data_IF_743715191592
#
_entry.id   IF_743715191592
#
_cell.length_a   1.000
_cell.length_b   1.000
_cell.length_c   1.000
_cell.angle_alpha   90.00
_cell.angle_beta   90.00
_cell.angle_gamma   90.00
#
_symmetry.space_group_name_H-M   'P 1'
#
loop_
_entity.id
_entity.type
_entity.pdbx_description
1 polymer ?
#
# COMPACT_ATOMS: atom_id res chain seq x y z
N UNK A 1 13.40 31.23 30.12
CA UNK A 1 13.04 29.77 29.43
C UNK A 1 13.68 30.35 27.57
N UNK A 2 14.80 29.69 27.27
CA UNK A 2 15.37 29.36 26.09
C UNK A 2 14.59 28.33 25.31
N UNK A 3 13.48 29.14 24.54
CA UNK A 3 12.98 27.87 23.41
C UNK A 3 14.46 27.90 22.80
N UNK A 4 14.99 25.84 22.86
CA UNK A 4 15.57 25.63 21.93
C UNK A 4 15.68 25.82 20.39
N UNK A 5 16.10 26.43 19.56
CA UNK A 5 15.16 26.09 18.26
C UNK A 5 16.04 25.08 18.03
N UNK A 6 15.42 24.17 17.46
CA UNK A 6 15.95 22.43 16.66
C UNK A 6 16.44 23.25 15.53
N UNK A 7 17.85 23.22 15.31
CA UNK A 7 18.12 23.56 13.84
C UNK A 7 18.45 22.54 12.36
N UNK A 8 17.54 23.23 11.47
CA UNK A 8 16.98 22.41 10.52
C UNK A 8 17.72 21.16 10.25
N UNK A 9 18.66 20.88 10.22
CA UNK A 9 19.88 19.88 10.55
C UNK A 9 19.71 18.50 10.97
N UNK A 10 19.19 19.06 12.72
CA UNK A 10 18.39 17.77 13.67
C UNK A 10 17.33 17.71 13.58
N UNK A 11 16.63 18.39 12.74
CA UNK A 11 15.06 18.35 13.01
C UNK A 11 14.84 17.45 11.61
N UNK A 12 15.85 17.50 10.91
CA UNK A 12 15.76 16.20 9.67
C UNK A 12 16.11 14.83 9.97
N UNK A 13 17.09 15.08 10.54
CA UNK A 13 17.97 13.50 11.34
C UNK A 13 16.87 13.41 12.53
N UNK A 14 16.23 13.55 13.33
CA UNK A 14 14.96 13.62 14.06
C UNK A 14 14.30 12.69 13.56
N UNK A 15 13.82 13.58 12.00
CA UNK A 15 12.48 12.63 11.45
C UNK A 15 13.04 11.67 10.60
N UNK A 16 13.98 11.72 10.21
CA UNK A 16 14.62 10.42 9.34
C UNK A 16 14.77 9.54 10.59
N UNK A 17 15.70 9.49 11.75
CA UNK A 17 15.24 8.42 13.21
C UNK A 17 13.97 7.70 13.57
N UNK A 18 13.24 8.72 13.63
CA UNK A 18 11.55 8.19 14.22
C UNK A 18 11.17 7.39 12.75
N UNK A 19 11.14 7.87 11.79
CA UNK A 19 11.05 7.01 10.45
C UNK A 19 11.83 5.26 10.77
N UNK A 20 12.86 5.22 10.54
CA UNK A 20 13.81 4.00 10.92
C UNK A 20 13.01 3.12 11.97
N UNK A 21 13.00 3.56 12.99
CA UNK A 21 12.46 2.87 14.06
C UNK A 21 10.56 2.61 14.28
N UNK A 22 10.18 2.85 13.26
CA UNK A 22 8.94 2.33 13.62
C UNK A 22 8.74 1.21 12.29
N UNK A 23 7.81 0.54 12.40
CA UNK A 23 6.59 -0.13 11.96
C UNK A 23 6.73 -0.16 10.42
N UNK A 24 6.74 -0.15 9.70
CA UNK A 24 6.34 -0.05 8.05
C UNK A 24 5.63 -1.29 7.25
N UNK A 25 5.05 -0.78 5.98
CA UNK A 25 4.93 -1.71 4.64
C UNK A 25 5.88 -1.53 3.77
N UNK A 26 6.64 -2.41 3.09
CA UNK A 26 7.05 -2.09 2.05
C UNK A 26 6.53 -2.85 1.13
N UNK A 27 6.07 -1.74 -0.37
CA UNK A 27 5.89 -2.37 -1.61
C UNK A 27 6.70 -2.17 -2.68
N UNK A 28 6.74 -3.24 -3.58
CA UNK A 28 7.65 -2.91 -4.91
C UNK A 28 7.05 -1.47 -5.76
N UNK A 29 7.78 -0.70 -6.20
CA UNK A 29 7.84 0.79 -6.67
C UNK A 29 7.17 0.46 -8.30
N UNK A 30 7.56 -0.57 -8.84
CA UNK A 30 7.13 -0.84 -10.02
C UNK A 30 5.97 -1.98 -9.79
N UNK A 31 4.81 -1.83 -10.39
CA UNK A 31 4.02 -3.50 -10.43
C UNK A 31 3.50 -3.56 -12.04
N UNK A 32 3.69 -5.33 -12.33
CA UNK A 32 3.39 -5.35 -13.69
C UNK A 32 2.68 -4.88 -14.21
N UNK A 33 2.27 -4.85 -15.63
CA UNK A 33 1.12 -4.46 -16.47
C UNK A 33 1.09 -5.47 -17.27
N UNK A 34 0.17 -6.32 -18.34
CA UNK A 34 -0.23 -7.46 -18.79
C UNK A 34 -1.19 -6.25 -19.87
N UNK A 35 -0.97 -6.26 -20.69
CA UNK A 35 -1.90 -6.04 -22.17
C UNK A 35 -3.28 -6.39 -22.41
N UNK A 36 -3.04 -7.69 -21.48
CA UNK A 36 -4.59 -8.62 -21.31
C UNK A 36 -4.99 -8.79 -19.18
N UNK A 37 -6.48 -8.21 -19.23
CA UNK A 37 -7.48 -8.33 -17.70
C UNK A 37 -8.22 -9.77 -17.83
N UNK A 38 -8.07 -10.19 -16.36
CA UNK A 38 -7.82 -9.21 -15.05
C UNK A 38 -5.78 -9.51 -15.28
N UNK A 39 -4.92 -8.51 -14.37
CA UNK A 39 -3.46 -8.56 -14.52
C UNK A 39 -3.61 -8.35 -12.73
N UNK A 40 -2.22 -8.33 -12.40
CA UNK A 40 -1.65 -7.49 -10.85
C UNK A 40 -1.11 -6.49 -11.21
N UNK A 41 -2.10 -5.25 -10.35
CA UNK A 41 -1.32 -3.79 -10.58
C UNK A 41 -0.61 -3.47 -9.60
N UNK A 42 -0.30 -4.52 -8.60
CA UNK A 42 0.64 -3.90 -7.82
C UNK A 42 1.40 -5.00 -7.53
N UNK A 43 2.50 -5.21 -6.94
CA UNK A 43 3.73 -6.05 -6.16
C UNK A 43 3.25 -6.48 -4.80
N UNK A 44 3.21 -7.59 -4.24
CA UNK A 44 2.76 -7.98 -3.16
C UNK A 44 3.44 -7.00 -2.34
N UNK A 45 2.44 -6.62 -1.00
CA UNK A 45 3.27 -5.72 -0.22
C UNK A 45 3.90 -6.82 0.87
N UNK A 46 4.74 -6.60 1.94
CA UNK A 46 5.44 -7.06 2.93
C UNK A 46 5.93 -5.97 4.03
N UNK A 47 5.51 -6.65 5.30
CA UNK A 47 5.67 -5.74 6.43
C UNK A 47 7.58 -5.51 6.97
N UNK A 48 7.96 -4.79 7.01
CA UNK A 48 9.16 -4.17 7.58
C UNK A 48 8.89 -3.71 8.63
N UNK A 49 9.95 -4.31 10.03
CA UNK A 49 10.43 -4.21 10.94
C UNK A 49 10.96 -3.12 11.66
N UNK A 50 10.44 -2.28 12.48
CA UNK A 50 11.34 -1.20 13.00
C UNK A 50 13.03 -1.69 12.97
N UNK A 51 14.12 -0.34 12.64
CA UNK A 51 14.82 -0.28 12.48
C UNK A 51 15.63 -1.17 10.61
N UNK A 52 14.66 -1.67 10.22
CA UNK A 52 14.75 -1.86 8.81
C UNK A 52 14.71 -0.89 7.65
N UNK A 53 15.42 -0.82 6.94
CA UNK A 53 15.39 -0.20 5.34
C UNK A 53 15.68 -0.95 4.43
N UNK A 54 15.48 0.28 3.35
CA UNK A 54 14.89 -0.77 2.17
C UNK A 54 15.77 0.16 0.65
N UNK A 55 15.96 0.19 -0.45
CA UNK A 55 16.73 0.72 -1.70
C UNK A 55 15.25 1.28 -2.15
N UNK A 56 15.99 1.93 -3.34
CA UNK A 56 14.71 2.67 -3.59
C UNK A 56 13.73 1.65 -5.03
N UNK A 57 14.23 0.40 -4.96
CA UNK A 57 13.12 -0.46 -5.35
C UNK A 57 11.67 -0.49 -4.60
N UNK A 58 11.58 0.20 -3.20
CA UNK A 58 10.51 -0.17 -2.34
C UNK A 58 9.85 1.45 -2.29
N UNK A 59 8.71 1.13 -2.28
CA UNK A 59 8.17 2.47 -1.48
C UNK A 59 7.52 1.79 -0.51
N UNK A 60 7.53 2.69 0.89
CA UNK A 60 7.41 2.47 2.09
C UNK A 60 6.02 3.27 2.61
N UNK A 61 4.77 2.56 3.36
CA UNK A 61 3.62 2.97 3.36
C UNK A 61 3.97 2.95 4.72
N UNK A 62 3.37 4.02 6.14
CA UNK A 62 3.73 4.30 7.23
C UNK A 62 4.24 5.61 7.28
N UNK A 63 4.94 5.26 8.58
CA UNK A 63 5.29 4.62 9.57
C UNK A 63 3.73 4.36 10.34
N UNK A 64 3.84 3.06 10.70
CA UNK A 64 2.50 2.15 11.86
C UNK A 64 2.83 1.84 13.44
N UNK A 65 1.78 1.75 14.14
CA UNK A 65 2.34 1.76 15.47
C UNK A 65 2.52 0.38 16.00
N UNK A 66 2.28 -0.45 15.24
CA UNK A 66 2.23 -2.03 16.10
C UNK A 66 2.47 -3.14 14.71
N UNK A 67 2.51 -4.15 14.28
CA UNK A 67 2.60 -4.94 13.44
C UNK A 67 1.36 -5.40 12.75
N UNK A 68 0.40 -5.65 13.76
CA UNK A 68 -0.71 -5.51 13.52
C UNK A 68 -2.16 -4.47 12.56
N UNK A 69 -1.63 -3.21 12.65
CA UNK A 69 -2.19 -2.31 11.82
C UNK A 69 -1.42 -2.83 10.30
N UNK A 70 -0.20 -2.81 10.43
CA UNK A 70 0.54 -3.68 8.92
C UNK A 70 0.41 -4.70 8.21
N UNK A 71 -0.45 -5.49 8.88
CA UNK A 71 -0.97 -6.82 8.62
C UNK A 71 -2.42 -6.45 7.69
N UNK A 72 -3.52 -5.21 8.80
CA UNK A 72 -4.65 -4.93 8.41
C UNK A 72 -4.49 -4.01 7.09
N UNK A 73 -3.26 -2.44 7.03
CA UNK A 73 -2.95 -2.41 5.70
C UNK A 73 -3.11 -3.12 4.58
N UNK A 74 -1.91 -4.44 4.94
CA UNK A 74 -1.52 -5.06 3.49
C UNK A 74 -2.61 -5.63 3.17
N UNK A 75 -3.76 -6.34 4.17
CA UNK A 75 -4.75 -6.78 3.68
C UNK A 75 -5.78 -6.09 2.89
N UNK A 76 -5.99 -4.14 3.23
CA UNK A 76 -6.36 -3.47 2.41
C UNK A 76 -5.64 -3.30 1.01
N UNK A 77 -4.59 -3.11 0.99
CA UNK A 77 -3.62 -2.99 -0.33
C UNK A 77 -3.79 -4.76 -0.98
N UNK A 78 -4.44 -5.32 -0.28
CA UNK A 78 -4.60 -6.65 -1.30
C UNK A 78 -6.39 -7.06 -1.76
N UNK A 79 -7.12 -6.24 -1.64
CA UNK A 79 -8.33 -5.55 -1.97
C UNK A 79 -8.50 -5.53 -3.20
N UNK A 80 -9.43 -5.96 -4.01
CA UNK A 80 -9.31 -6.28 -5.77
C UNK A 80 -9.94 -4.11 -5.98
N UNK A 81 -10.92 -3.67 -4.56
CA UNK A 81 -11.01 -2.43 -4.61
C UNK A 81 -10.29 -1.40 -4.45
N UNK A 82 -9.01 -1.67 -3.47
CA UNK A 82 -7.45 -0.65 -3.59
C UNK A 82 -7.27 -0.50 -4.74
N UNK A 83 -6.48 -1.90 -5.45
CA UNK A 83 -5.80 -2.29 -6.60
C UNK A 83 -6.69 -0.99 -7.87
N UNK A 84 -7.76 -1.16 -7.78
CA UNK A 84 -8.88 -0.95 -9.19
C UNK A 84 -8.48 0.68 -8.74
N UNK A 85 -8.76 1.16 -7.75
CA UNK A 85 -8.82 2.58 -7.37
C UNK A 85 -7.14 3.30 -8.01
N UNK A 86 -6.39 2.40 -7.72
CA UNK A 86 -5.01 2.73 -7.99
C UNK A 86 -4.94 2.80 -9.47
N UNK A 87 -5.45 1.34 -10.37
CA UNK A 87 -5.57 1.35 -11.69
C UNK A 87 -6.58 2.83 -12.45
N UNK A 88 -7.24 3.42 -11.64
CA UNK A 88 -7.59 4.92 -12.72
C UNK A 88 -6.65 5.73 -12.51
N UNK A 89 -5.45 5.43 -12.36
CA UNK A 89 -4.25 6.10 -12.04
C UNK A 89 -2.85 5.97 -12.67
N UNK A 90 -2.89 4.83 -12.50
CA UNK A 90 -1.43 4.05 -12.75
C UNK A 90 -1.15 3.82 -14.17
N UNK A 91 -0.72 4.78 -15.31
CA UNK A 91 -0.66 4.73 -16.23
C UNK A 91 0.67 4.08 -16.90
N UNK A 92 1.28 3.62 -15.82
CA UNK A 92 2.94 3.10 -16.06
C UNK A 92 3.61 2.31 -15.43
N UNK A 93 4.74 1.37 -15.11
CA UNK A 93 4.64 0.43 -14.60
C UNK A 93 4.92 1.31 -12.82
N UNK A 94 5.59 2.19 -12.77
CA UNK A 94 6.04 3.01 -11.68
C UNK A 94 4.88 2.96 -11.03
N UNK A 95 4.75 3.02 -9.29
CA UNK A 95 3.49 2.76 -8.93
C UNK A 95 3.66 4.29 -7.63
N UNK A 96 4.23 5.29 -8.23
CA UNK A 96 4.87 6.33 -7.25
C UNK A 96 3.74 7.16 -6.61
N UNK A 97 3.90 7.70 -5.37
CA UNK A 97 3.09 8.49 -4.68
C UNK A 97 1.73 9.00 -4.98
N UNK A 98 1.79 9.35 -6.51
CA UNK A 98 0.82 10.00 -7.27
C UNK A 98 -0.04 9.65 -7.77
N UNK A 99 0.29 8.00 -7.68
CA UNK A 99 -1.07 6.96 -8.07
C UNK A 99 -1.96 6.70 -7.07
N UNK A 100 -1.51 6.51 -5.89
CA UNK A 100 -2.86 6.23 -4.50
C UNK A 100 -3.24 7.72 -4.80
N UNK A 101 -3.59 8.65 -5.15
CA UNK A 101 -4.28 10.11 -4.96
C UNK A 101 -5.73 9.76 -4.64
N UNK A 102 -6.35 8.34 -5.53
CA UNK A 102 -7.77 8.54 -5.45
C UNK A 102 -8.03 6.97 -4.79
N UNK A 103 -6.89 6.28 -3.40
CA UNK A 103 -7.67 5.50 -2.84
C UNK A 103 -7.45 6.38 -1.23
N UNK A 104 -8.66 5.76 -1.15
CA UNK A 104 -9.39 6.14 0.36
C UNK A 104 -9.05 5.84 1.48
N UNK A 105 -8.47 6.90 2.64
CA UNK A 105 -7.96 6.31 3.81
C UNK A 105 -8.80 5.53 4.87
N UNK A 106 -8.53 4.38 4.86
CA UNK A 106 -9.58 3.40 6.04
C UNK A 106 -8.96 3.32 7.43
N UNK A 107 -9.53 2.82 8.15
CA UNK A 107 -9.06 2.57 9.81
C UNK A 107 -8.35 1.50 9.97
N UNK A 108 -7.60 1.26 9.86
CA UNK A 108 -6.74 -0.37 10.13
C UNK A 108 -6.81 -0.51 11.75
N UNK A 109 -7.27 0.02 12.23
CA UNK A 109 -8.14 -1.22 13.68
C UNK A 109 -7.92 -2.55 13.49
N UNK A 110 -8.94 -3.08 12.01
CA UNK A 110 -9.60 -4.08 11.85
C UNK A 110 -8.40 -4.35 10.33
N UNK A 111 -8.68 -5.51 9.91
CA UNK A 111 -8.88 -5.72 8.28
C UNK A 111 -9.93 -5.42 7.82
N UNK A 112 -9.37 -5.31 6.46
CA UNK A 112 -10.84 -5.10 5.80
C UNK A 112 -10.77 -6.12 3.30
N UNK A 113 -11.73 -6.37 3.96
CA UNK A 113 -12.50 -7.14 2.87
C UNK A 113 -12.59 -6.79 1.43
N UNK A 114 -13.10 -7.28 0.27
CA UNK A 114 -13.81 -6.31 -0.91
C UNK A 114 -15.21 -6.55 -0.65
N UNK A 115 -16.01 -7.31 -0.08
CA UNK A 115 -17.46 -7.12 0.64
C UNK A 115 -17.22 -6.14 1.35
N UNK A 116 -16.70 -5.90 2.32
CA UNK A 116 -16.94 -4.70 3.09
C UNK A 116 -16.47 -3.20 2.88
N UNK A 117 -16.05 -3.18 1.89
CA UNK A 117 -15.47 -2.15 1.16
C UNK A 117 -16.50 -1.75 0.14
N UNK A 118 -16.81 -2.88 -0.76
CA UNK A 118 -17.88 -2.40 -1.50
C UNK A 118 -19.37 -2.56 -1.31
N UNK A 119 -19.57 -2.71 -0.09
CA UNK A 119 -20.73 -2.15 0.90
C UNK A 119 -20.72 -0.64 1.20
N UNK A 120 -19.99 -0.68 2.03
CA UNK A 120 -19.30 1.33 2.26
C UNK A 120 -19.43 1.76 1.47
N UNK A 121 -18.80 1.52 0.44
CA UNK A 121 -18.99 2.55 -0.63
C UNK A 121 -20.32 2.69 -1.72
N UNK A 122 -20.98 1.94 -1.54
CA UNK A 122 -22.44 1.52 -2.22
C UNK A 122 -21.87 1.18 -3.66
N UNK A 123 -20.97 -0.29 -3.76
CA UNK A 123 -20.88 -0.28 -5.37
C UNK A 123 -21.92 -1.82 -5.99
N UNK A 124 -21.99 -1.30 -6.65
CA UNK A 124 -23.03 -2.10 -7.50
C UNK A 124 -22.44 -3.56 -7.84
N UNK A 125 -23.74 -4.48 -7.88
CA UNK A 125 -23.20 -5.73 -8.73
C UNK A 125 -22.67 -5.66 -9.95
N UNK A 126 -22.75 -4.81 -10.86
CA UNK A 126 -22.73 -4.66 -12.28
C UNK A 126 -21.13 -3.96 -12.12
N UNK A 127 -20.68 -3.21 -11.50
CA UNK A 127 -19.62 -2.40 -10.92
C UNK A 127 -18.53 -3.52 -10.00
N UNK A 128 -18.91 -4.30 -9.19
CA UNK A 128 -18.06 -5.66 -8.88
C UNK A 128 -17.68 -6.82 -9.97
N UNK A 129 -18.96 -6.67 -10.38
CA UNK A 129 -18.45 -7.40 -12.10
C UNK A 129 -17.17 -7.14 -12.85
N UNK A 130 -17.77 -5.79 -12.93
CA UNK A 130 -16.91 -4.81 -13.56
C UNK A 130 -15.32 -4.96 -13.12
N UNK A 131 -15.53 -4.49 -11.85
CA UNK A 131 -13.89 -4.59 -10.52
C UNK A 131 -13.08 -5.73 -10.93
N UNK A 132 -13.94 -7.11 -10.92
CA UNK A 132 -13.38 -8.21 -10.90
C UNK A 132 -12.60 -8.79 -11.85
N UNK A 133 -13.50 -8.25 -13.23
CA UNK A 133 -13.01 -8.48 -14.33
C UNK A 133 -11.37 -8.34 -14.89
N UNK A 134 -11.64 -7.08 -14.03
CA UNK A 134 -9.96 -6.27 -14.34
C UNK A 134 -9.02 -6.58 -13.47
N UNK A 135 -9.05 -6.82 -12.35
CA UNK A 135 -8.29 -6.87 -11.20
C UNK A 135 -8.14 -8.53 -10.70
N UNK A 136 -6.30 -8.80 -11.05
CA UNK A 136 -6.33 -10.41 -10.18
C UNK A 136 -6.58 -10.41 -9.07
N UNK A 137 -7.21 -11.46 -8.82
CA UNK A 137 -6.85 -11.52 -6.98
C UNK A 137 -5.58 -11.94 -6.43
N UNK A 138 -5.06 -11.33 -5.24
CA UNK A 138 -3.99 -11.29 -4.42
C UNK A 138 -3.77 -12.11 -2.80
N UNK A 139 -2.95 -13.04 -3.22
CA UNK A 139 -3.03 -13.78 -1.96
C UNK A 139 -1.88 -13.71 -1.22
N UNK A 140 -1.82 -13.32 0.27
CA UNK A 140 -0.72 -12.83 0.71
C UNK A 140 -0.63 -14.20 1.33
N UNK A 141 -1.04 -15.42 1.38
CA UNK A 141 -1.18 -16.42 2.48
C UNK A 141 0.58 -17.12 1.99
N UNK A 142 1.24 -17.14 1.10
CA UNK A 142 2.13 -17.73 0.99
C UNK A 142 3.49 -17.68 -0.70
N UNK A 143 4.23 -17.54 -0.12
CA UNK A 143 5.77 -18.40 -1.69
C UNK A 143 5.79 -16.95 -2.39
N UNK A 144 7.06 -16.15 -2.69
CA UNK A 144 7.89 -15.40 -3.72
C UNK A 144 6.75 -16.01 -5.16
N UNK A 145 6.02 -15.07 -6.00
CA UNK A 145 5.56 -15.63 -6.88
C UNK A 145 6.46 -15.02 -8.14
N UNK A 146 7.73 -15.49 -8.05
CA UNK A 146 9.00 -15.52 -9.13
C UNK A 146 8.29 -15.71 -10.23
N UNK A 147 7.68 -14.74 -10.58
CA UNK A 147 6.82 -14.65 -12.52
C UNK A 147 7.65 -13.78 -12.63
N UNK A 148 9.08 -14.06 -13.32
CA UNK A 148 9.21 -13.80 -14.88
C UNK A 148 9.56 -15.10 -15.45
#
# INVERSE_FOLDING_TARGET
MRKRRIGTAKFFTLLLLLYHTSAKVLIGEAGSGSDSFPHSILSKPFYAEPNTVCNQSYLVIGPFESKEICENVMSYISTKFFRFMVLQKKNAQHAMRGVYQFVPVQDFSKPWTDEELYSMYGITNEEIAFIDSMIRPMDLSGGDDSGN
#
